data_IF_937726507103
#
_entry.id   IF_937726507103
#
_cell.length_a   1.000
_cell.length_b   1.000
_cell.length_c   1.000
_cell.angle_alpha   90.00
_cell.angle_beta   90.00
_cell.angle_gamma   90.00
#
_symmetry.space_group_name_H-M   'P 1'
#
loop_
_entity.id
_entity.type
_entity.pdbx_description
1 polymer ?
#
# COMPACT_ATOMS: atom_id res chain seq x y z
N UNK A 1 -2.64 44.46 -12.38
CA UNK A 1 -2.84 43.21 -12.16
C UNK A 1 -2.16 42.41 -11.31
N UNK A 2 -2.19 42.63 -9.95
CA UNK A 2 -1.88 41.81 -9.16
C UNK A 2 -3.02 40.69 -8.44
N UNK A 3 -2.88 39.86 -9.71
CA UNK A 3 -4.34 38.27 -9.13
C UNK A 3 -3.17 37.47 -7.96
N UNK A 4 -3.45 38.36 -6.65
CA UNK A 4 -2.83 37.29 -5.85
C UNK A 4 -3.51 35.65 -5.81
N UNK A 5 -3.08 34.53 -6.48
CA UNK A 5 -4.20 33.11 -5.98
C UNK A 5 -4.32 33.10 -4.74
N UNK A 6 -4.74 33.97 -3.42
CA UNK A 6 -4.80 33.62 -2.13
C UNK A 6 -4.85 31.75 -2.25
N UNK A 7 -4.39 31.19 -1.26
CA UNK A 7 -4.91 29.72 -1.35
C UNK A 7 -5.91 29.85 -0.12
N UNK A 8 -7.15 30.39 -0.80
CA UNK A 8 -8.24 30.34 0.52
C UNK A 8 -8.03 29.22 0.86
N UNK A 9 -8.53 29.06 2.58
CA UNK A 9 -8.44 28.22 3.83
C UNK A 9 -10.07 28.01 2.99
N UNK A 10 -9.89 26.76 2.60
CA UNK A 10 -10.88 25.46 1.92
C UNK A 10 -11.63 25.33 3.06
N UNK A 11 -13.11 25.92 3.78
CA UNK A 11 -13.88 25.71 4.25
C UNK A 11 -14.78 24.40 3.96
N UNK A 12 -14.55 23.37 4.68
CA UNK A 12 -15.54 21.98 4.76
C UNK A 12 -16.30 22.07 5.68
N UNK A 13 -17.75 21.52 5.45
CA UNK A 13 -19.11 21.64 6.15
C UNK A 13 -19.23 20.31 7.02
N UNK A 14 -18.34 19.43 6.91
CA UNK A 14 -17.67 18.04 7.52
C UNK A 14 -16.70 18.04 8.57
N UNK A 15 -17.51 17.81 9.96
CA UNK A 15 -16.91 17.26 11.01
C UNK A 15 -16.34 16.00 11.57
N UNK A 16 -15.38 15.72 11.62
CA UNK A 16 -14.77 14.73 11.84
C UNK A 16 -15.03 13.76 13.00
N UNK A 17 -15.52 14.95 14.09
CA UNK A 17 -16.15 14.11 15.34
C UNK A 17 -17.21 13.96 15.39
N UNK A 18 -17.92 13.55 14.22
CA UNK A 18 -19.61 13.94 14.55
C UNK A 18 -19.91 12.78 13.12
N UNK A 19 -19.86 11.44 12.96
CA UNK A 19 -20.03 10.32 12.53
C UNK A 19 -21.20 11.08 11.27
N UNK A 20 -22.29 11.20 11.67
CA UNK A 20 -23.10 11.92 10.92
C UNK A 20 -23.07 12.64 9.40
N UNK A 21 -22.23 13.46 10.10
CA UNK A 21 -21.82 15.22 8.69
C UNK A 21 -20.70 14.05 7.97
N UNK A 22 -20.52 12.65 7.91
CA UNK A 22 -19.34 12.12 7.15
C UNK A 22 -20.33 10.67 6.16
N UNK A 23 -21.35 10.14 7.73
CA UNK A 23 -21.26 8.83 6.77
C UNK A 23 -22.33 8.82 5.59
N UNK A 24 -23.13 9.76 5.09
CA UNK A 24 -23.73 10.04 3.92
C UNK A 24 -22.58 9.48 2.54
N UNK A 25 -21.14 10.27 3.04
CA UNK A 25 -19.81 10.02 1.80
C UNK A 25 -19.68 8.68 1.84
N UNK A 26 -19.68 7.63 2.50
CA UNK A 26 -19.78 6.47 2.88
C UNK A 26 -20.40 4.87 2.13
N UNK A 27 -21.08 5.40 1.03
CA UNK A 27 -22.09 4.40 0.93
C UNK A 27 -21.62 3.43 0.03
N UNK A 28 -19.90 3.47 -0.35
CA UNK A 28 -19.47 1.52 -0.36
C UNK A 28 -18.75 1.86 1.09
N UNK A 29 -19.06 1.68 1.96
CA UNK A 29 -18.25 1.28 3.31
C UNK A 29 -16.85 1.09 3.27
N UNK A 30 -16.30 1.93 3.02
CA UNK A 30 -14.37 1.80 2.80
C UNK A 30 -14.23 2.31 4.01
N UNK A 31 -14.75 2.79 4.55
CA UNK A 31 -14.08 3.20 6.39
C UNK A 31 -14.21 1.65 6.84
N UNK A 32 -15.18 1.04 7.08
CA UNK A 32 -15.62 -0.36 7.15
C UNK A 32 -14.34 -1.41 6.71
N UNK A 33 -14.18 -1.11 5.44
CA UNK A 33 -13.05 -2.46 4.80
C UNK A 33 -11.93 -1.71 4.97
N UNK A 34 -11.56 -0.71 5.25
CA UNK A 34 -10.14 -0.31 5.63
C UNK A 34 -10.13 -0.60 6.98
N UNK A 35 -10.79 -0.57 8.10
CA UNK A 35 -10.64 -0.52 9.65
C UNK A 35 -11.07 -2.40 9.18
N UNK A 36 -11.19 -3.40 8.46
CA UNK A 36 -11.05 -4.07 9.02
C UNK A 36 -9.22 -4.86 8.58
N UNK A 37 -8.64 -3.90 8.49
CA UNK A 37 -7.44 -4.83 8.01
C UNK A 37 -6.63 -6.09 9.27
N UNK A 38 -7.09 -5.86 10.63
CA UNK A 38 -6.41 -6.95 11.03
C UNK A 38 -6.89 -8.31 10.83
N UNK A 39 -8.60 -8.30 10.67
CA UNK A 39 -9.29 -9.43 10.07
C UNK A 39 -8.47 -10.00 8.96
N UNK A 40 -8.20 -8.99 8.03
CA UNK A 40 -7.68 -9.33 7.00
C UNK A 40 -6.72 -10.21 6.85
N UNK A 41 -5.83 -9.64 7.67
CA UNK A 41 -4.49 -10.43 8.25
C UNK A 41 -4.72 -11.83 8.54
N UNK A 42 -5.28 -11.76 9.81
CA UNK A 42 -5.52 -13.36 9.86
C UNK A 42 -6.01 -14.15 9.22
N UNK A 43 -6.93 -14.05 8.74
CA UNK A 43 -7.47 -14.49 7.44
C UNK A 43 -7.02 -15.21 6.58
N UNK A 44 -6.08 -14.32 6.26
CA UNK A 44 -4.84 -14.54 4.76
C UNK A 44 -4.37 -15.35 5.49
N UNK A 45 -3.26 -15.12 6.60
CA UNK A 45 -2.37 -16.19 7.27
C UNK A 45 -3.54 -17.43 7.52
N UNK A 46 -4.84 -17.71 7.71
CA UNK A 46 -5.36 -19.44 8.14
C UNK A 46 -5.42 -19.56 6.63
N UNK A 47 -5.62 -18.88 5.46
CA UNK A 47 -6.06 -19.45 4.22
C UNK A 47 -4.99 -20.01 3.27
N UNK A 48 -4.02 -19.14 3.48
CA UNK A 48 -2.66 -19.59 2.92
C UNK A 48 -2.05 -20.68 3.49
N UNK A 49 -1.69 -20.84 4.91
CA UNK A 49 -1.38 -22.09 5.78
C UNK A 49 -1.68 -23.10 5.26
N UNK A 50 -3.40 -23.07 4.78
CA UNK A 50 -3.73 -24.68 4.29
C UNK A 50 -3.40 -24.57 3.34
N UNK A 51 -2.74 -23.61 2.43
CA UNK A 51 -2.17 -24.15 1.36
C UNK A 51 -1.14 -25.05 0.93
N UNK A 52 -0.67 -26.43 0.47
CA UNK A 52 0.66 -27.04 0.33
C UNK A 52 0.92 -26.36 -1.08
N UNK A 53 2.38 -26.00 -0.86
CA UNK A 53 2.83 -25.90 -2.08
C UNK A 53 4.66 -27.55 -2.31
N UNK A 54 4.03 -27.91 -3.56
CA UNK A 54 4.84 -29.16 -3.82
C UNK A 54 6.43 -29.03 -3.33
N UNK A 55 7.29 -29.91 -2.81
CA UNK A 55 8.47 -29.34 -2.75
C UNK A 55 9.35 -29.43 -3.71
N UNK A 56 9.36 -28.89 -5.21
CA UNK A 56 10.19 -28.38 -6.04
C UNK A 56 9.55 -27.12 -6.38
N UNK A 57 8.84 -26.46 -5.61
CA UNK A 57 8.74 -24.82 -5.47
C UNK A 57 9.69 -24.52 -4.37
N UNK A 58 10.73 -25.16 -3.87
CA UNK A 58 12.02 -24.58 -3.05
C UNK A 58 12.53 -25.04 -3.86
N UNK A 59 14.54 -24.23 -3.34
CA UNK A 59 15.35 -23.90 -3.83
C UNK A 59 15.42 -23.10 -5.11
N UNK A 60 14.74 -21.45 -5.13
CA UNK A 60 14.82 -21.09 -6.78
C UNK A 60 15.87 -20.02 -6.82
N UNK A 61 16.28 -19.05 -7.78
CA UNK A 61 17.52 -18.56 -7.96
C UNK A 61 16.71 -17.12 -7.92
N UNK A 62 15.21 -16.80 -8.05
CA UNK A 62 14.99 -15.43 -8.05
C UNK A 62 13.33 -15.71 -7.87
N UNK A 63 12.99 -14.51 -7.29
CA UNK A 63 11.37 -14.21 -7.59
C UNK A 63 11.03 -12.89 -8.31
N UNK A 64 10.12 -13.59 -8.83
CA UNK A 64 9.03 -12.26 -10.21
C UNK A 64 7.56 -12.74 -9.50
N UNK A 65 7.41 -11.47 -9.13
CA UNK A 65 5.55 -11.19 -8.81
C UNK A 65 5.49 -10.21 -9.94
N UNK A 66 4.31 -10.69 -10.26
CA UNK A 66 2.67 -10.34 -11.22
C UNK A 66 1.82 -9.91 -10.84
N UNK A 67 1.28 -8.23 -10.84
CA UNK A 67 0.48 -7.74 -10.22
C UNK A 67 0.35 -6.53 -10.46
N UNK A 68 -1.24 -5.71 -10.95
CA UNK A 68 -1.42 -4.20 -10.86
C UNK A 68 -2.09 -3.17 -9.43
N UNK A 69 -1.44 -1.98 -9.25
CA UNK A 69 -2.75 -1.55 -8.27
C UNK A 69 -2.25 -1.95 -6.86
N UNK A 70 -3.28 -2.63 -6.31
CA UNK A 70 -3.44 -3.25 -4.93
C UNK A 70 -2.97 -5.00 -5.00
N UNK A 71 -2.97 -5.59 -6.10
CA UNK A 71 -2.05 -6.37 -6.13
C UNK A 71 -0.45 -6.33 -6.02
N UNK A 72 -0.17 -5.72 -7.27
CA UNK A 72 1.44 -4.66 -6.79
C UNK A 72 1.74 -4.53 -5.36
N UNK A 73 1.13 -3.52 -5.28
CA UNK A 73 1.80 -2.96 -3.38
C UNK A 73 1.90 -4.44 -2.65
N UNK A 74 0.94 -5.34 -2.49
CA UNK A 74 1.47 -6.42 -1.95
C UNK A 74 2.64 -7.22 -1.80
N UNK A 75 3.27 -7.18 -3.33
CA UNK A 75 4.46 -7.86 -3.35
C UNK A 75 5.42 -7.33 -3.16
N UNK A 76 5.23 -5.66 -3.51
CA UNK A 76 6.71 -4.85 -2.60
C UNK A 76 6.97 -4.61 -1.34
N UNK A 77 5.71 -4.89 -1.03
CA UNK A 77 5.55 -4.60 0.77
C UNK A 77 6.26 -5.87 1.05
N UNK A 78 6.07 -7.37 0.77
CA UNK A 78 6.72 -8.24 0.75
C UNK A 78 8.48 -8.29 0.60
N UNK A 79 9.07 -7.74 -0.56
CA UNK A 79 9.79 -7.39 -1.20
C UNK A 79 11.05 -6.65 -0.35
N UNK A 80 10.15 -5.25 -0.12
CA UNK A 80 10.93 -4.66 1.21
C UNK A 80 11.12 -5.19 2.76
N UNK A 81 9.75 -5.72 2.88
CA UNK A 81 10.02 -6.54 4.32
C UNK A 81 10.92 -7.25 4.50
N UNK A 82 10.92 -8.09 3.48
CA UNK A 82 11.80 -9.30 3.90
C UNK A 82 13.55 -9.15 3.05
N UNK A 83 13.52 -8.06 2.63
CA UNK A 83 14.74 -7.51 2.03
C UNK A 83 15.80 -7.56 2.70
N UNK A 84 15.92 -7.59 4.04
CA UNK A 84 16.95 -7.94 4.95
C UNK A 84 17.39 -10.02 5.42
N UNK A 85 16.98 -10.37 4.61
CA UNK A 85 16.73 -12.10 4.96
C UNK A 85 16.79 -12.95 3.66
N UNK A 86 16.08 -12.35 2.80
CA UNK A 86 16.11 -12.91 1.42
C UNK A 86 17.41 -12.84 0.79
N UNK A 87 18.28 -14.03 0.66
CA UNK A 87 18.95 -14.58 -0.31
C UNK A 87 19.24 -14.46 -2.14
N UNK A 88 18.07 -14.45 -2.26
CA UNK A 88 17.82 -14.26 -3.78
C UNK A 88 17.29 -13.19 -4.58
N UNK A 89 17.39 -12.74 -5.83
CA UNK A 89 16.62 -11.39 -6.10
C UNK A 89 15.41 -11.26 -6.37
N UNK A 90 14.15 -10.83 -6.25
CA UNK A 90 12.72 -10.39 -5.77
C UNK A 90 12.71 -9.23 -6.74
N UNK A 91 11.60 -9.65 -7.89
CA UNK A 91 11.43 -8.09 -8.44
C UNK A 91 9.73 -8.16 -8.84
N UNK A 92 9.22 -7.30 -8.66
CA UNK A 92 8.18 -6.48 -8.71
C UNK A 92 7.70 -6.28 -10.21
N UNK A 93 6.62 -6.68 -11.18
CA UNK A 93 6.77 -6.35 -12.78
C UNK A 93 5.23 -5.98 -12.90
N UNK A 94 5.11 -4.69 -13.06
CA UNK A 94 4.03 -4.38 -13.16
C UNK A 94 3.34 -3.90 -14.87
N UNK A 95 3.38 -4.90 -15.83
CA UNK A 95 3.23 -4.66 -17.30
C UNK A 95 3.16 -6.08 -17.98
N UNK A 96 3.27 -6.15 -19.41
CA UNK A 96 3.36 -7.35 -20.11
C UNK A 96 3.83 -7.50 -20.36
N UNK A 97 5.49 -7.66 -19.95
CA UNK A 97 6.48 -8.30 -20.70
C UNK A 97 7.08 -8.40 -19.27
N UNK A 98 7.60 -9.84 -19.50
CA UNK A 98 8.59 -10.51 -18.74
C UNK A 98 10.05 -10.67 -18.80
N UNK A 99 11.10 -10.45 -17.35
CA UNK A 99 12.16 -10.54 -17.80
C UNK A 99 12.74 -11.77 -18.48
N UNK A 100 13.68 -11.76 -19.09
CA UNK A 100 14.42 -12.60 -19.80
C UNK A 100 14.70 -14.19 -19.40
N UNK A 101 15.09 -13.81 -18.06
CA UNK A 101 15.95 -14.58 -17.39
C UNK A 101 14.58 -15.07 -16.52
N UNK A 102 13.30 -15.22 -16.53
CA UNK A 102 12.51 -15.70 -15.98
C UNK A 102 12.22 -17.30 -16.81
N UNK A 103 12.55 -18.09 -15.97
CA UNK A 103 12.80 -19.85 -16.16
C UNK A 103 12.21 -20.98 -15.23
N UNK A 104 12.43 -22.17 -15.31
CA UNK A 104 12.11 -22.93 -14.41
C UNK A 104 12.60 -22.94 -13.23
N UNK A 105 13.94 -22.14 -12.62
CA UNK A 105 14.33 -21.50 -11.81
C UNK A 105 13.53 -20.33 -11.03
N UNK A 106 12.63 -19.66 -11.29
CA UNK A 106 11.80 -18.99 -10.70
C UNK A 106 10.58 -19.07 -10.60
N UNK A 107 10.41 -18.52 -9.26
CA UNK A 107 9.31 -18.75 -8.35
C UNK A 107 8.18 -17.52 -9.21
N UNK A 108 7.41 -17.72 -9.64
CA UNK A 108 6.56 -16.45 -9.96
C UNK A 108 5.12 -16.42 -9.34
N UNK A 109 4.79 -15.42 -8.49
CA UNK A 109 3.38 -15.21 -7.58
C UNK A 109 2.97 -14.56 -8.34
N UNK A 110 2.06 -14.48 -9.01
CA UNK A 110 1.10 -14.05 -9.65
C UNK A 110 0.11 -13.51 -8.98
N UNK A 111 -0.50 -12.49 -8.85
CA UNK A 111 -1.84 -11.70 -8.21
C UNK A 111 -2.55 -10.32 -8.59
N UNK A 112 -3.58 -10.94 -8.55
CA UNK A 112 -5.12 -10.15 -9.13
C UNK A 112 -6.06 -10.67 -8.26
N UNK A 113 -6.39 -9.56 -7.84
CA UNK A 113 -7.45 -9.56 -6.94
C UNK A 113 -8.98 -10.33 -7.48
N UNK A 114 -9.02 -9.28 -8.63
CA UNK A 114 -10.35 -9.54 -9.85
C UNK A 114 -10.06 -10.88 -10.17
N UNK A 115 -8.82 -11.19 -10.46
CA UNK A 115 -8.69 -12.36 -11.32
C UNK A 115 -8.53 -12.04 -12.72
N UNK A 116 -9.30 -10.84 -13.31
CA UNK A 116 -8.98 -10.49 -14.48
C UNK A 116 -8.29 -9.24 -15.47
N UNK A 117 -7.32 -8.67 -14.72
CA UNK A 117 -6.10 -7.85 -14.76
C UNK A 117 -5.52 -8.44 -16.02
N UNK A 118 -5.60 -7.94 -17.56
CA UNK A 118 -5.21 -8.20 -18.43
C UNK A 118 -3.63 -8.67 -18.37
N UNK A 119 -3.09 -7.63 -18.27
CA UNK A 119 -1.30 -7.58 -17.75
C UNK A 119 -0.62 -8.75 -16.72
N UNK A 120 -1.18 -8.89 -16.24
CA UNK A 120 -1.04 -10.47 -15.19
C UNK A 120 -1.50 -11.59 -15.37
N UNK A 121 -2.52 -11.85 -16.31
CA UNK A 121 -2.85 -12.52 -16.93
C UNK A 121 -1.93 -13.26 -17.85
N UNK A 122 -1.44 -12.02 -18.83
CA UNK A 122 -0.61 -12.56 -19.98
C UNK A 122 0.61 -12.86 -19.49
N UNK A 123 1.23 -12.14 -18.70
CA UNK A 123 2.39 -12.63 -17.24
C UNK A 123 2.26 -13.87 -16.73
N UNK A 124 0.93 -14.62 -16.54
CA UNK A 124 0.65 -15.86 -15.82
C UNK A 124 1.32 -16.80 -17.20
N UNK A 125 0.39 -16.85 -18.72
CA UNK A 125 0.58 -17.26 -19.38
C UNK A 125 2.48 -17.42 -19.77
N UNK A 126 2.78 -16.52 -19.97
CA UNK A 126 4.43 -16.26 -20.63
C UNK A 126 5.36 -16.86 -19.43
N UNK A 127 5.18 -16.71 -18.55
CA UNK A 127 6.00 -17.53 -16.89
C UNK A 127 5.55 -18.82 -17.21
N UNK A 128 4.43 -19.36 -17.28
CA UNK A 128 4.00 -20.79 -17.25
C UNK A 128 4.72 -21.24 -18.31
N UNK A 129 4.82 -20.83 -20.01
CA UNK A 129 5.45 -21.32 -21.13
C UNK A 129 6.97 -21.42 -20.71
N UNK A 130 7.67 -20.37 -19.99
CA UNK A 130 8.94 -20.80 -19.30
C UNK A 130 9.65 -21.22 -18.51
N UNK A 131 8.48 -22.23 -17.93
CA UNK A 131 8.49 -23.49 -17.11
C UNK A 131 8.70 -22.81 -15.54
N UNK A 132 8.12 -21.55 -15.44
CA UNK A 132 8.23 -21.17 -14.06
C UNK A 132 7.59 -21.46 -13.26
N UNK A 133 8.09 -21.92 -11.74
CA UNK A 133 6.86 -21.98 -10.61
C UNK A 133 5.91 -21.00 -10.20
N UNK A 134 4.73 -21.52 -10.43
CA UNK A 134 3.66 -20.36 -10.30
C UNK A 134 2.84 -20.56 -9.32
N UNK A 135 2.76 -19.80 -8.32
CA UNK A 135 1.27 -19.28 -7.58
C UNK A 135 0.78 -18.42 -7.98
N UNK A 136 -1.02 -18.79 -8.01
CA UNK A 136 -1.41 -17.77 -8.09
C UNK A 136 -2.20 -17.14 -6.98
N UNK A 137 -2.55 -16.08 -6.80
CA UNK A 137 -3.55 -15.17 -5.51
C UNK A 137 -4.65 -14.60 -6.30
N UNK A 138 -5.79 -14.85 -5.93
CA UNK A 138 -6.94 -13.99 -6.23
C UNK A 138 -7.82 -14.71 -5.12
N UNK A 139 -8.84 -13.93 -5.29
CA UNK A 139 -10.66 -14.07 -5.35
C UNK A 139 -11.13 -14.17 -6.19
N UNK A 140 -11.22 -15.01 -7.43
CA UNK A 140 -11.79 -15.67 -8.93
C UNK A 140 -11.17 -15.44 -9.72
N UNK A 141 -11.86 -15.19 -11.09
CA UNK A 141 -11.99 -14.62 -12.49
C UNK A 141 -11.02 -15.75 -13.28
N UNK A 142 -10.20 -15.15 -14.01
CA UNK A 142 -9.63 -16.35 -14.88
C UNK A 142 -8.46 -16.80 -14.52
N UNK A 143 -7.48 -15.76 -13.27
CA UNK A 143 -6.83 -16.41 -12.98
C UNK A 143 -6.50 -17.20 -12.36
N UNK A 144 -7.95 -18.22 -11.77
CA UNK A 144 -8.22 -19.00 -11.03
C UNK A 144 -8.57 -20.54 -11.50
N UNK A 145 -9.53 -19.76 -12.88
CA UNK A 145 -9.36 -20.67 -13.90
C UNK A 145 -8.19 -21.17 -14.44
N UNK A 146 -7.39 -21.18 -14.83
CA UNK A 146 -5.94 -20.97 -15.39
C UNK A 146 -5.69 -21.53 -14.73
N UNK A 147 -5.73 -21.76 -13.55
CA UNK A 147 -4.70 -22.00 -12.20
C UNK A 147 -5.02 -23.46 -12.12
N UNK A 148 -6.66 -23.66 -11.53
CA UNK A 148 -7.00 -24.76 -11.44
C UNK A 148 -6.98 -25.79 -12.73
N UNK A 149 -7.14 -25.22 -14.37
CA UNK A 149 -6.96 -26.17 -15.29
C UNK A 149 -5.24 -26.81 -15.66
N UNK A 150 -4.61 -25.65 -14.86
CA UNK A 150 -3.05 -26.24 -15.19
C UNK A 150 -2.28 -27.08 -14.29
N UNK A 151 -2.83 -26.83 -13.05
CA UNK A 151 -2.44 -27.80 -12.12
C UNK A 151 -1.69 -26.67 -11.11
N UNK A 152 -1.81 -25.21 -10.98
CA UNK A 152 -0.85 -24.15 -10.89
C UNK A 152 -1.51 -24.21 -9.00
N UNK A 153 -0.49 -24.22 -7.83
CA UNK A 153 -1.35 -23.52 -6.67
C UNK A 153 -1.92 -22.50 -6.67
N UNK A 154 -3.31 -22.26 -6.01
CA UNK A 154 -4.14 -21.53 -6.00
C UNK A 154 -4.46 -21.23 -4.35
N UNK A 155 -3.96 -19.76 -4.04
CA UNK A 155 -4.60 -19.16 -3.00
C UNK A 155 -5.59 -18.46 -3.29
N UNK A 156 -6.72 -18.99 -2.39
CA UNK A 156 -8.34 -17.77 -2.95
C UNK A 156 -8.63 -17.30 -1.65
N UNK A 157 -8.53 -16.43 -2.20
CA UNK A 157 -9.06 -15.03 -1.60
C UNK A 157 -10.65 -15.21 -1.29
N UNK A 158 -10.95 -14.40 0.02
CA UNK A 158 -12.23 -13.70 -0.07
C UNK A 158 -12.78 -12.94 -1.29
N UNK A 159 -13.68 -12.70 -1.68
CA UNK A 159 -14.02 -11.39 -2.60
C UNK A 159 -15.04 -10.88 -1.86
N UNK A 160 -15.22 -9.55 -2.66
CA UNK A 160 -16.47 -8.45 -2.29
C UNK A 160 -14.85 -7.26 -1.65
N UNK A 161 -14.04 -6.94 -2.07
CA UNK A 161 -13.40 -5.93 -1.58
C UNK A 161 -13.11 -5.22 -2.54
N UNK A 162 -12.58 -3.95 -2.84
CA UNK A 162 -12.12 -2.80 -3.98
C UNK A 162 -10.65 -3.87 -3.40
N UNK A 163 -9.75 -3.78 -5.06
CA UNK A 163 -8.25 -4.22 -4.17
C UNK A 163 -7.18 -3.04 -4.00
N UNK A 164 -7.32 -2.11 -3.89
CA UNK A 164 -7.16 -1.23 -2.88
C UNK A 164 -7.24 -1.45 -1.48
N UNK A 165 -8.55 -2.24 -0.72
CA UNK A 165 -9.38 -2.51 0.78
C UNK A 165 -8.49 -3.78 0.53
N UNK A 166 -8.21 -4.26 0.23
CA UNK A 166 -7.54 -6.14 0.21
C UNK A 166 -6.38 -6.04 0.42
N UNK A 167 -5.74 -5.15 0.98
CA UNK A 167 -4.38 -5.51 1.09
C UNK A 167 -3.62 -6.34 2.10
N UNK A 168 -4.12 -6.48 3.25
CA UNK A 168 -3.91 -7.52 4.12
C UNK A 168 -4.65 -8.95 3.77
N UNK A 169 -5.14 -9.14 2.55
CA UNK A 169 -4.98 -10.38 2.31
C UNK A 169 -4.29 -10.56 0.67
N UNK A 170 -3.71 -9.55 0.26
CA UNK A 170 -2.80 -9.75 -0.86
C UNK A 170 -1.31 -9.87 -0.79
N UNK A 171 -1.01 -9.07 0.80
CA UNK A 171 0.08 -8.94 1.58
C UNK A 171 0.26 -10.25 2.46
N UNK A 172 -0.18 -10.80 2.94
CA UNK A 172 -0.07 -12.02 3.35
C UNK A 172 0.21 -13.09 3.14
N UNK A 173 -0.72 -13.07 1.78
CA UNK A 173 -0.96 -14.29 0.85
C UNK A 173 0.55 -14.41 0.29
N UNK A 174 1.10 -13.76 -0.50
CA UNK A 174 2.13 -13.42 -0.98
C UNK A 174 3.78 -13.86 0.43
N UNK A 175 3.72 -13.20 1.50
CA UNK A 175 4.61 -13.45 2.39
C UNK A 175 4.20 -14.52 2.74
N UNK A 176 3.26 -15.54 2.81
CA UNK A 176 3.01 -16.84 3.65
C UNK A 176 3.81 -17.72 2.12
N UNK A 177 3.79 -17.65 0.92
CA UNK A 177 4.58 -18.49 -0.05
C UNK A 177 5.76 -18.14 -0.34
N UNK A 178 6.68 -17.05 0.23
CA UNK A 178 7.91 -16.71 0.15
C UNK A 178 8.25 -17.60 1.37
N UNK A 179 7.65 -17.28 2.97
CA UNK A 179 7.92 -18.37 3.82
C UNK A 179 7.64 -19.92 3.46
N UNK A 180 6.81 -20.57 2.85
CA UNK A 180 6.64 -22.10 2.77
C UNK A 180 7.56 -22.05 1.62
N UNK A 181 8.40 -21.35 0.88
CA UNK A 181 9.31 -21.95 -0.08
C UNK A 181 10.68 -22.03 0.41
N UNK A 182 10.38 -21.54 2.04
CA UNK A 182 11.46 -21.60 2.88
C UNK A 182 12.79 -20.50 2.30
N UNK A 183 12.26 -19.53 2.11
CA UNK A 183 13.40 -18.16 1.61
C UNK A 183 13.48 -17.74 2.64
N UNK A 184 12.60 -17.67 3.91
CA UNK A 184 12.62 -16.41 4.90
C UNK A 184 12.04 -16.93 6.03
N UNK A 185 12.21 -16.74 7.46
CA UNK A 185 12.31 -17.65 8.44
C UNK A 185 10.46 -17.57 8.67
N UNK A 186 9.99 -18.29 9.79
CA UNK A 186 8.89 -18.52 9.93
C UNK A 186 8.34 -16.42 10.89
N UNK A 187 7.10 -16.04 9.96
CA UNK A 187 6.46 -15.18 10.34
C UNK A 187 5.03 -15.14 11.53
N UNK A 188 4.87 -16.28 12.05
CA UNK A 188 3.12 -16.74 12.60
C UNK A 188 3.50 -16.17 13.73
N UNK A 189 4.48 -15.33 14.75
CA UNK A 189 4.43 -14.52 15.84
C UNK A 189 4.27 -12.65 14.92
N UNK A 190 4.91 -12.86 14.36
CA UNK A 190 4.88 -11.47 13.51
C UNK A 190 3.54 -10.88 13.04
N UNK A 191 3.30 -12.23 12.85
CA UNK A 191 1.25 -11.81 11.99
C UNK A 191 0.17 -11.95 13.14
N UNK A 192 0.80 -12.55 14.52
CA UNK A 192 0.01 -12.79 15.78
C UNK A 192 -0.06 -11.56 16.06
N UNK A 193 1.27 -10.42 15.93
CA UNK A 193 1.62 -9.39 16.91
C UNK A 193 1.17 -7.94 15.99
N UNK A 194 1.15 -8.10 14.83
CA UNK A 194 0.32 -7.55 13.85
C UNK A 194 -0.90 -7.16 13.77
N UNK A 195 -1.39 -8.31 14.35
CA UNK A 195 -3.35 -8.17 14.53
C UNK A 195 -3.47 -7.74 15.78
N UNK A 196 -2.81 -7.84 16.57
CA UNK A 196 -2.94 -7.41 18.01
C UNK A 196 -3.09 -5.61 17.59
N UNK A 197 -1.77 -5.46 17.16
CA UNK A 197 -1.50 -4.26 17.10
C UNK A 197 -2.53 -3.41 16.54
N UNK A 198 -2.63 -3.86 15.37
CA UNK A 198 -3.83 -3.57 14.55
C UNK A 198 -5.54 -3.07 14.78
N UNK A 199 -5.96 -4.20 15.70
CA UNK A 199 -6.59 -4.04 16.85
C UNK A 199 -6.97 -3.04 17.86
N UNK A 200 -5.68 -2.95 17.96
CA UNK A 200 -5.34 -1.90 19.02
C UNK A 200 -5.54 -0.36 18.94
N UNK A 201 -4.89 -0.30 17.19
CA UNK A 201 -5.15 1.06 16.93
C UNK A 201 -6.42 1.75 15.64
N UNK A 202 -7.03 0.15 15.86
CA UNK A 202 -8.84 0.69 15.07
C UNK A 202 -9.53 1.27 16.27
N UNK A 203 -9.19 0.96 17.53
CA UNK A 203 -9.71 1.32 18.35
C UNK A 203 -9.62 3.33 18.45
N UNK A 204 -8.51 3.71 18.31
CA UNK A 204 -7.90 4.97 18.58
C UNK A 204 -8.17 5.70 16.81
N UNK A 205 -8.25 4.62 16.17
CA UNK A 205 -8.21 5.24 14.10
C UNK A 205 -9.29 5.55 13.84
N UNK A 206 -10.10 4.96 14.49
CA UNK A 206 -11.55 4.82 14.19
C UNK A 206 -12.59 5.76 13.98
N UNK A 207 -13.72 5.69 13.22
CA UNK A 207 -14.84 6.99 13.69
C UNK A 207 -15.44 7.25 14.96
N UNK A 208 -15.42 6.70 15.92
CA UNK A 208 -15.68 6.88 17.44
C UNK A 208 -14.56 7.47 18.09
N UNK A 209 -13.67 7.37 17.55
CA UNK A 209 -12.18 8.69 18.34
C UNK A 209 -11.92 9.87 18.04
N UNK A 210 -12.28 10.68 18.72
CA UNK A 210 -12.11 12.16 18.52
C UNK A 210 -11.08 12.71 18.08
N UNK A 211 -10.67 13.78 16.92
CA UNK A 211 -9.62 13.96 16.08
C UNK A 211 -8.86 14.86 16.88
N UNK A 212 -8.40 15.12 18.40
CA UNK A 212 -7.40 15.30 19.60
C UNK A 212 -6.29 13.92 19.58
N UNK A 213 -7.41 12.57 19.84
CA UNK A 213 -7.23 11.19 19.68
C UNK A 213 -6.35 10.80 18.74
N UNK A 214 -7.33 10.73 17.69
CA UNK A 214 -7.00 9.98 16.41
C UNK A 214 -6.28 10.90 15.43
N UNK A 215 -4.87 9.97 15.15
CA UNK A 215 -4.29 10.61 14.75
C UNK A 215 -4.33 10.92 13.10
N UNK A 216 -5.15 9.82 12.32
CA UNK A 216 -5.30 9.55 11.29
C UNK A 216 -6.26 10.95 10.69
N UNK A 217 -7.26 11.13 11.65
CA UNK A 217 -8.27 12.60 11.19
C UNK A 217 -6.78 13.88 11.46
N UNK A 218 -6.43 13.65 12.11
CA UNK A 218 -5.58 14.93 12.34
C UNK A 218 -4.21 15.17 11.38
N UNK A 219 -4.13 14.27 11.15
CA UNK A 219 -3.11 13.86 9.17
C UNK A 219 -4.41 13.91 8.40
N UNK A 220 -5.16 13.73 8.06
CA UNK A 220 -6.05 14.27 7.51
C UNK A 220 -6.55 15.89 7.14
N UNK A 221 -6.67 16.78 8.30
CA UNK A 221 -7.16 17.70 8.47
C UNK A 221 -6.13 18.29 8.34
N UNK A 222 -4.24 18.19 8.23
CA UNK A 222 -3.25 18.71 7.63
C UNK A 222 -3.18 18.44 6.30
N UNK A 223 -3.52 17.42 5.89
CA UNK A 223 -3.68 17.62 4.18
C UNK A 223 -4.44 17.91 3.12
N UNK A 224 -5.85 18.30 4.39
CA UNK A 224 -6.82 19.08 3.42
C UNK A 224 -6.42 20.44 2.76
N UNK A 225 -7.16 20.31 1.45
CA UNK A 225 -6.84 21.79 0.45
C UNK A 225 -5.42 21.89 0.58
N UNK A 226 -4.10 21.09 0.34
CA UNK A 226 -3.17 21.09 -0.02
C UNK A 226 -2.84 19.71 -0.37
N UNK A 227 -1.64 19.55 -0.91
CA UNK A 227 -0.82 18.64 -2.12
C UNK A 227 0.44 17.83 -0.82
N UNK A 228 -0.28 16.87 -0.63
CA UNK A 228 0.31 15.96 0.41
C UNK A 228 2.23 15.65 0.29
N UNK A 229 2.79 15.51 0.69
CA UNK A 229 4.38 14.81 -0.05
C UNK A 229 4.71 13.97 1.18
N UNK A 230 4.54 12.75 1.18
CA UNK A 230 4.90 11.55 1.78
C UNK A 230 6.36 11.35 1.81
N UNK A 231 7.31 11.03 2.76
CA UNK A 231 8.56 10.77 3.03
C UNK A 231 8.42 9.37 3.88
N UNK A 232 9.34 8.29 3.70
CA UNK A 232 9.74 6.95 4.46
C UNK A 232 10.85 7.14 4.39
N UNK A 233 11.69 6.66 5.44
CA UNK A 233 13.00 5.78 5.17
C UNK A 233 12.75 4.76 4.14
N UNK A 234 14.25 4.66 3.02
CA UNK A 234 14.41 3.50 2.47
C UNK A 234 14.36 1.92 3.31
N UNK A 235 13.46 0.65 2.38
CA UNK A 235 13.33 -0.23 3.25
C UNK A 235 11.65 -0.16 2.91
N UNK A 236 11.03 -0.83 4.24
CA UNK A 236 9.86 -1.16 4.60
C UNK A 236 8.87 0.07 4.59
N UNK A 237 9.49 1.30 5.45
CA UNK A 237 8.98 2.70 5.84
C UNK A 237 8.30 3.24 4.23
N UNK A 238 9.67 3.05 3.31
CA UNK A 238 9.20 3.93 1.97
C UNK A 238 7.78 2.84 1.36
N UNK A 239 7.73 1.66 1.29
CA UNK A 239 6.75 0.99 0.53
C UNK A 239 5.66 1.57 1.45
N UNK A 240 5.53 1.51 2.97
CA UNK A 240 4.54 2.26 3.29
C UNK A 240 3.63 3.93 2.70
N UNK A 241 5.37 4.78 2.48
CA UNK A 241 4.68 5.93 1.79
C UNK A 241 4.61 5.93 0.46
N UNK A 242 4.68 4.99 -0.18
CA UNK A 242 4.09 4.66 -1.79
C UNK A 242 2.84 4.94 -1.40
N UNK A 243 2.17 3.00 -0.48
CA UNK A 243 1.32 3.06 0.10
C UNK A 243 0.05 4.13 -0.14
N UNK A 244 0.58 5.38 1.04
CA UNK A 244 -0.18 6.16 1.48
C UNK A 244 -0.29 6.97 0.30
N UNK A 245 0.49 7.66 -0.90
CA UNK A 245 0.28 8.44 -2.16
C UNK A 245 -0.61 7.73 -2.86
N UNK A 246 -0.92 6.34 -3.18
CA UNK A 246 -1.77 5.96 -3.90
C UNK A 246 -3.21 6.00 -3.09
N UNK A 247 -3.95 5.73 -2.18
CA UNK A 247 -4.48 5.91 -1.05
C UNK A 247 -5.47 7.33 -1.01
N UNK A 248 -4.54 8.29 -1.09
CA UNK A 248 -4.63 9.68 -0.93
C UNK A 248 -5.06 9.92 -2.66
N UNK A 249 -4.64 9.23 -3.70
CA UNK A 249 -5.18 9.41 -4.60
C UNK A 249 -6.07 9.05 -5.50
N UNK A 250 -6.37 7.30 -4.80
CA UNK A 250 -7.42 6.94 -5.08
C UNK A 250 -8.82 7.00 -4.22
N UNK A 251 -8.57 7.32 -2.93
CA UNK A 251 -9.60 7.36 -1.77
C UNK A 251 -10.29 9.18 -2.21
N UNK A 252 -9.29 9.80 -1.93
CA UNK A 252 -9.38 11.55 -1.65
C UNK A 252 -9.27 12.02 -2.78
N UNK A 253 -9.54 11.39 -3.79
CA UNK A 253 -9.29 12.07 -5.20
C UNK A 253 -8.61 13.48 -5.50
N UNK A 254 -6.79 13.43 -4.63
CA UNK A 254 -6.19 14.40 -4.49
C UNK A 254 -5.13 13.73 -5.32
N UNK A 255 -4.58 15.08 -5.42
CA UNK A 255 -2.50 14.67 -5.78
C UNK A 255 -2.29 14.45 -4.72
N UNK A 256 -1.35 13.23 -4.80
CA UNK A 256 0.20 13.17 -3.20
C UNK A 256 1.33 12.60 -4.67
N UNK A 257 2.57 13.10 -3.89
CA UNK A 257 3.58 12.19 -3.77
C UNK A 257 4.67 11.79 -2.77
N UNK A 258 5.42 11.18 -3.39
CA UNK A 258 6.44 10.08 -1.88
C UNK A 258 7.89 10.26 -2.62
N UNK A 259 8.49 9.97 -1.40
CA UNK A 259 10.08 9.53 -2.16
C UNK A 259 10.46 9.30 -0.67
N UNK A 260 11.88 8.27 -0.86
CA UNK A 260 12.39 7.70 0.20
C UNK A 260 13.65 8.59 0.22
N UNK A 261 13.74 8.75 2.09
CA UNK A 261 15.44 9.25 2.45
C UNK A 261 15.98 7.65 2.51
N UNK A 262 17.44 7.65 1.80
CA UNK A 262 17.86 9.03 1.83
C UNK A 262 18.22 9.58 0.41
N UNK A 263 17.33 8.66 -0.77
CA UNK A 263 17.25 9.40 -2.18
C UNK A 263 16.97 10.76 -2.13
N UNK A 264 15.66 11.01 -1.96
CA UNK A 264 14.83 12.27 -1.90
C UNK A 264 16.06 13.62 -0.89
N UNK A 265 16.90 13.38 -0.38
CA UNK A 265 18.20 14.35 0.21
C UNK A 265 19.17 14.73 -1.25
N UNK A 266 19.15 13.74 -2.29
CA UNK A 266 20.13 13.83 -3.36
C UNK A 266 19.41 14.82 -4.94
N UNK A 267 18.22 14.80 -4.51
CA UNK A 267 17.70 15.52 -5.60
C UNK A 267 16.63 16.82 -5.33
N UNK A 268 15.42 16.02 -4.46
CA UNK A 268 13.75 16.82 -4.26
C UNK A 268 14.45 17.92 -2.97
N UNK A 269 15.28 17.37 -2.20
CA UNK A 269 15.94 18.46 -0.99
C UNK A 269 15.85 20.67 -1.69
N UNK A 270 16.48 20.41 -2.57
CA UNK A 270 16.78 21.29 -2.62
C UNK A 270 15.85 22.30 -3.60
N UNK A 271 14.42 21.75 -4.05
CA UNK A 271 13.23 22.19 -4.22
C UNK A 271 12.67 22.99 -3.27
N UNK A 272 12.79 22.43 -1.81
CA UNK A 272 12.65 23.45 -0.48
C UNK A 272 13.33 24.23 -0.37
N UNK A 273 14.34 24.25 -1.07
CA UNK A 273 15.14 26.15 -1.16
C UNK A 273 14.30 26.55 -2.16
N UNK A 274 13.59 26.54 -2.60
CA UNK A 274 12.77 27.61 -3.67
C UNK A 274 11.72 28.50 -3.40
N UNK A 275 10.96 28.68 -4.33
CA UNK A 275 9.87 29.86 -3.73
C UNK A 275 8.79 28.97 -2.91
N UNK A 276 8.58 29.86 -1.74
CA UNK A 276 7.71 29.68 -1.08
C UNK A 276 6.53 29.36 -0.62
N UNK A 277 5.77 30.16 -2.02
CA UNK A 277 4.06 30.25 -2.37
C UNK A 277 4.10 28.72 -2.38
N UNK A 278 5.07 28.66 -3.22
CA UNK A 278 5.01 26.52 -3.81
C UNK A 278 4.66 25.74 -2.60
N UNK A 279 5.79 26.11 -1.54
CA UNK A 279 6.16 25.30 -0.32
C UNK A 279 4.74 25.27 0.07
N UNK A 280 4.34 26.26 0.29
CA UNK A 280 3.28 26.76 1.57
C UNK A 280 1.78 26.05 0.74
N UNK A 281 1.90 25.54 -0.68
CA UNK A 281 0.85 24.43 -0.81
C UNK A 281 0.55 23.42 -0.43
N UNK A 282 2.22 22.49 0.21
CA UNK A 282 2.10 21.32 0.37
C UNK A 282 2.10 20.93 2.04
N UNK A 283 1.56 19.75 2.06
CA UNK A 283 1.58 19.38 3.52
C UNK A 283 2.70 17.74 3.48
N UNK A 284 3.81 17.81 4.71
CA UNK A 284 4.82 17.26 3.88
C UNK A 284 4.73 16.43 5.34
N UNK A 285 4.62 15.09 5.43
CA UNK A 285 4.36 13.82 6.51
C UNK A 285 6.04 13.01 6.25
N UNK A 286 6.04 12.41 7.76
CA UNK A 286 7.61 11.71 7.60
C UNK A 286 7.22 10.93 8.41
N UNK A 287 6.94 9.24 7.70
CA UNK A 287 6.88 8.28 8.54
C UNK A 287 8.07 7.91 9.33
N UNK A 288 8.49 7.47 10.26
CA UNK A 288 9.61 7.00 11.04
C UNK A 288 9.42 5.71 11.54
N UNK A 289 10.49 5.07 11.68
CA UNK A 289 11.07 3.80 12.18
C UNK A 289 11.66 3.83 13.18
N UNK A 290 11.74 2.95 14.25
CA UNK A 290 12.69 2.48 15.68
C UNK A 290 13.69 1.99 14.76
N UNK A 291 13.65 0.95 13.95
CA UNK A 291 14.69 0.82 13.52
C UNK A 291 15.18 1.47 12.14
N UNK A 292 15.54 2.55 11.78
CA UNK A 292 15.87 3.34 10.83
C UNK A 292 17.40 3.35 11.24
N UNK A 293 17.96 3.36 9.93
CA UNK A 293 19.58 3.52 9.63
C UNK A 293 20.33 5.07 10.80
N UNK A 294 21.01 5.11 11.57
CA UNK A 294 21.22 6.29 12.41
C UNK A 294 21.00 7.42 11.58
N UNK A 295 21.95 7.19 10.47
CA UNK A 295 22.40 8.19 9.46
C UNK A 295 21.01 8.46 8.69
N UNK A 296 19.93 7.95 8.96
CA UNK A 296 18.41 8.29 7.93
C UNK A 296 18.01 8.93 8.82
N UNK A 297 17.75 8.75 10.59
CA UNK A 297 17.40 9.12 11.65
C UNK A 297 17.66 10.43 11.43
N UNK A 298 19.22 11.08 11.47
CA UNK A 298 19.63 12.15 11.58
C UNK A 298 18.88 12.96 10.32
N UNK A 299 19.14 12.64 9.46
CA UNK A 299 19.08 12.88 7.96
C UNK A 299 17.14 13.53 8.50
N UNK A 300 16.73 12.82 8.23
CA UNK A 300 14.80 12.90 8.72
C UNK A 300 14.91 14.13 9.74
N UNK A 301 15.73 14.41 10.92
CA UNK A 301 15.39 15.74 11.89
C UNK A 301 16.29 17.04 10.65
N UNK A 302 17.02 17.02 9.96
CA UNK A 302 17.35 17.55 9.29
C UNK A 302 16.52 18.15 8.42
N UNK A 303 15.91 17.17 7.65
CA UNK A 303 14.83 17.31 6.51
C UNK A 303 13.64 18.01 7.21
N UNK A 304 12.93 17.83 8.11
CA UNK A 304 11.81 18.55 9.14
C UNK A 304 12.63 19.87 9.53
N UNK A 305 13.64 20.40 9.46
CA UNK A 305 14.28 21.90 9.69
C UNK A 305 14.45 22.73 8.47
N UNK A 306 14.39 21.84 7.39
CA UNK A 306 14.67 22.10 5.74
C UNK A 306 13.35 22.49 5.45
N UNK A 307 12.20 21.90 5.51
CA UNK A 307 10.92 22.22 5.28
C UNK A 307 9.90 22.68 5.44
N UNK A 308 10.41 23.92 6.41
CA UNK A 308 9.85 24.84 7.20
C UNK A 308 8.64 25.62 6.30
N UNK A 309 9.10 25.60 5.06
CA UNK A 309 8.07 26.64 3.82
C UNK A 309 6.69 25.33 3.68
N UNK A 310 6.64 24.66 3.73
CA UNK A 310 5.49 23.87 3.75
C UNK A 310 4.22 24.38 4.90
N UNK A 311 3.25 24.09 4.17
CA UNK A 311 2.03 24.32 5.54
C UNK A 311 1.91 23.43 6.80
N UNK A 312 2.80 22.63 7.23
CA UNK A 312 2.84 21.49 7.78
C UNK A 312 3.67 20.71 8.04
N UNK A 313 4.07 19.82 8.54
CA UNK A 313 5.01 18.81 8.63
C UNK A 313 4.59 18.20 9.74
N UNK A 314 3.79 16.53 9.61
CA UNK A 314 3.12 15.58 10.50
C UNK A 314 5.03 14.78 10.41
N UNK A 315 4.93 13.84 12.24
CA UNK A 315 5.80 12.98 11.86
C UNK A 315 4.76 11.73 12.39
N UNK A 316 4.94 10.60 11.69
CA UNK A 316 4.28 9.40 11.95
C UNK A 316 4.72 8.21 12.30
N UNK A 317 4.89 7.99 13.61
CA UNK A 317 5.95 6.19 14.28
C UNK A 317 5.12 5.70 14.25
N UNK A 318 6.09 4.28 13.66
CA UNK A 318 5.53 3.27 13.44
C UNK A 318 5.33 2.54 15.10
N UNK A 319 4.43 1.41 15.22
CA UNK A 319 4.61 0.97 16.45
C UNK A 319 3.97 -0.53 16.31
N UNK A 320 4.79 -0.99 17.74
CA UNK A 320 5.19 -2.80 17.49
C UNK A 320 6.33 -3.07 17.39
N UNK A 321 6.94 -4.24 17.78
CA UNK A 321 7.76 -4.65 18.19
C UNK A 321 8.87 -5.33 16.30
N UNK A 322 7.83 -6.08 15.64
CA UNK A 322 8.39 -7.31 14.37
C UNK A 322 8.13 -5.98 13.90
N UNK A 323 9.13 -5.96 12.55
CA UNK A 323 8.90 -5.51 11.71
C UNK A 323 7.95 -4.92 10.27
N UNK A 324 6.58 -6.12 10.61
CA UNK A 324 5.58 -6.60 9.92
C UNK A 324 4.81 -5.77 10.96
N UNK A 325 4.47 -5.96 12.16
CA UNK A 325 3.55 -4.93 13.29
C UNK A 325 3.55 -3.11 12.51
N UNK A 326 5.15 -3.17 12.85
CA UNK A 326 5.74 -1.32 12.22
C UNK A 326 5.37 -1.44 11.15
N UNK A 327 5.25 -1.84 9.93
CA UNK A 327 5.23 -1.61 8.89
C UNK A 327 3.75 -1.56 8.64
N UNK A 328 2.56 -2.37 9.18
CA UNK A 328 1.24 -2.43 9.14
C UNK A 328 0.65 -1.48 10.10
N UNK A 329 1.57 -0.88 11.14
CA UNK A 329 0.93 0.42 11.77
C UNK A 329 1.07 1.53 11.11
N UNK A 330 1.88 1.83 10.52
CA UNK A 330 2.21 2.99 9.00
C UNK A 330 1.37 2.67 8.45
N UNK A 331 1.26 1.78 7.54
CA UNK A 331 -0.35 2.02 6.49
C UNK A 331 -1.78 2.08 6.99
N UNK A 332 -1.64 1.31 8.54
CA UNK A 332 -3.01 1.94 8.57
C UNK A 332 -3.11 2.84 8.97
N UNK A 333 -2.69 3.90 9.50
CA UNK A 333 -3.09 5.52 9.78
C UNK A 333 -2.88 5.79 8.45
N UNK A 334 -2.19 5.84 7.48
CA UNK A 334 -2.47 6.73 6.45
C UNK A 334 -3.54 6.02 5.26
N UNK A 335 -3.81 4.76 5.34
CA UNK A 335 -5.14 4.32 5.05
C UNK A 335 -6.43 4.88 5.61
N UNK A 336 -6.48 4.55 7.12
CA UNK A 336 -7.60 6.02 7.67
C UNK A 336 -7.59 7.52 7.21
N UNK A 337 -6.43 7.96 7.29
CA UNK A 337 -6.42 9.36 6.78
C UNK A 337 -6.64 9.44 5.23
N UNK A 338 -6.40 9.04 4.49
CA UNK A 338 -6.90 8.88 3.00
C UNK A 338 -8.58 8.59 2.99
N UNK A 339 -9.19 8.01 4.37
CA UNK A 339 -10.61 7.99 3.99
C UNK A 339 -10.93 9.12 4.18
N UNK A 340 -11.01 9.77 5.77
CA UNK A 340 -11.15 11.09 6.80
C UNK A 340 -10.68 11.78 5.15
N UNK A 341 -9.73 12.13 4.69
CA UNK A 341 -9.79 13.68 3.87
C UNK A 341 -10.81 13.40 2.85
N UNK A 342 -10.84 11.86 1.97
CA UNK A 342 -11.88 12.24 1.36
C UNK A 342 -13.21 12.91 1.49
N UNK A 343 -13.98 12.54 3.10
CA UNK A 343 -15.31 12.80 3.68
C UNK A 343 -14.82 14.81 3.87
N UNK A 344 -13.76 15.26 4.09
CA UNK A 344 -13.10 16.25 3.99
C UNK A 344 -13.28 17.49 2.83
N UNK A 345 -12.92 16.52 1.68
CA UNK A 345 -13.16 16.51 -0.01
C UNK A 345 -14.83 16.82 0.15
N UNK A 346 -15.47 15.96 0.83
CA UNK A 346 -17.09 15.92 0.31
C UNK A 346 -17.24 14.86 -0.65
N UNK A 347 -16.09 13.99 -1.14
CA UNK A 347 -16.06 13.26 -1.96
C UNK A 347 -16.53 11.78 -0.95
N UNK A 348 -17.70 10.57 -2.06
CA UNK A 348 -17.07 8.94 -1.73
C UNK A 348 -15.55 8.66 -2.26
N UNK A 349 -15.27 7.47 -1.25
CA UNK A 349 -14.01 7.36 -1.46
C UNK A 349 -13.94 5.52 -2.19
N UNK A 350 -15.22 5.49 -2.61
CA UNK A 350 -15.62 4.19 -3.11
C UNK A 350 -15.18 3.94 -4.57
N UNK A 351 -15.91 4.79 -5.63
CA UNK A 351 -15.79 4.69 -6.85
C UNK A 351 -14.36 5.33 -7.47
N UNK A 352 -13.57 4.59 -8.37
CA UNK A 352 -12.46 5.16 -9.26
C UNK A 352 -13.18 5.28 -10.71
N UNK A 353 -13.90 6.06 -10.85
CA UNK A 353 -14.53 6.53 -11.97
C UNK A 353 -13.76 6.61 -13.07
N UNK A 354 -12.56 7.58 -12.61
CA UNK A 354 -11.51 8.05 -13.60
C UNK A 354 -10.63 6.59 -14.42
N UNK A 355 -10.42 5.77 -13.61
CA UNK A 355 -9.94 4.46 -13.78
C UNK A 355 -10.76 3.94 -15.04
N UNK A 356 -12.44 3.70 -14.60
CA UNK A 356 -12.95 2.77 -15.04
C UNK A 356 -13.12 3.83 -16.03
N UNK A 357 -13.18 4.67 -16.72
CA UNK A 357 -13.57 5.29 -17.93
C UNK A 357 -12.15 5.13 -18.67
N UNK A 358 -10.76 5.61 -18.13
CA UNK A 358 -9.76 5.19 -18.93
C UNK A 358 -10.15 3.59 -19.70
N UNK A 359 -10.18 2.38 -18.74
CA UNK A 359 -10.49 0.96 -18.80
C UNK A 359 -11.56 0.68 -20.10
N UNK A 360 -12.29 1.86 -20.20
CA UNK A 360 -13.81 1.89 -20.97
C UNK A 360 -12.76 2.27 -22.50
N UNK A 361 -12.14 3.18 -22.21
CA UNK A 361 -11.82 4.15 -23.75
C UNK A 361 -10.93 2.73 -24.08
N UNK A 362 -9.62 2.40 -23.51
CA UNK A 362 -8.77 1.59 -23.50
C UNK A 362 -9.46 0.03 -24.59
N UNK A 363 -10.48 -0.31 -23.92
CA UNK A 363 -11.39 -1.60 -24.62
C UNK A 363 -12.10 -1.23 -25.71
N UNK A 364 -11.99 0.08 -26.37
CA UNK A 364 -12.51 0.36 -27.70
C UNK A 364 -11.78 0.25 -29.05
N UNK A 365 -10.34 -0.09 -28.90
CA UNK A 365 -9.23 -0.09 -29.78
C UNK A 365 -9.25 -1.68 -29.93
N UNK A 366 -9.49 -2.60 -29.27
CA UNK A 366 -9.73 -4.47 -29.46
C UNK A 366 -10.38 -5.02 -30.03
#
# INVERSE_FOLDING_TARGET
>A
MESGVGVGKRVTSVDLDRVESYQPLDPGGMLKLVSGLSEQCRRAWEISSRVTLPAEYRNRENIVAFGMGGSAIGADLVRLLVAPEMGIPFLVVRGYDIPHYVSDKTLAIVSSYSGNTEETISAYEAARERGAKLVAITSGGRLAELSRKDGVPLIALPGGYSPRAALGYLFLAALSVVQKVGLIQDKSEDVEEACDVLEQLAEVLGPASPVDVNQSKRVALEMFGRVPVIYGPAGFPAGAALRWKCQVNENAKAQAFWNEVPEMNHNEIVGWGGDESIQKGLSVILLRDKGEHPRVARRLEIVKSLVKGASSVTEVQSIGRSELARLLSLIYVGDFASVYLAFLYGVDPTPVKVIDYLKLELGKES
#
